data_IF_234505424091
#
_entry.id   IF_234505424091
#
_cell.length_a   1.000
_cell.length_b   1.000
_cell.length_c   1.000
_cell.angle_alpha   90.00
_cell.angle_beta   90.00
_cell.angle_gamma   90.00
#
_symmetry.space_group_name_H-M   'P 1'
#
loop_
_entity.id
_entity.type
_entity.pdbx_description
1 polymer ?
#
# COMPACT_ATOMS: atom_id res chain seq x y z
N UNK A 1 25.53 8.12 1.15
CA UNK A 1 24.53 7.52 0.99
C UNK A 1 23.95 7.63 1.94
N UNK A 2 22.46 7.77 1.74
CA UNK A 2 21.67 7.89 2.74
C UNK A 2 21.52 6.05 3.39
N UNK A 3 21.36 6.22 4.63
CA UNK A 3 21.01 5.10 5.09
C UNK A 3 19.43 4.97 5.75
N UNK A 4 19.74 4.35 4.90
CA UNK A 4 17.22 4.00 4.88
C UNK A 4 17.42 2.75 6.02
N UNK A 5 16.89 3.23 6.86
CA UNK A 5 15.78 2.45 7.98
C UNK A 5 14.87 1.89 7.92
N UNK A 6 14.50 0.70 7.37
CA UNK A 6 12.68 0.24 6.72
C UNK A 6 12.64 -0.13 8.18
N UNK A 7 11.25 0.35 8.92
CA UNK A 7 10.58 -0.11 9.94
C UNK A 7 8.70 -0.96 9.30
N UNK A 8 8.86 -1.86 9.95
CA UNK A 8 7.33 -2.64 9.50
C UNK A 8 6.63 -2.20 9.99
N UNK A 9 5.55 -1.94 9.07
CA UNK A 9 4.22 -0.41 9.11
C UNK A 9 3.09 -1.23 8.24
N UNK A 10 1.75 -0.79 9.13
CA UNK A 10 0.33 -1.42 8.54
C UNK A 10 -0.33 -0.57 8.60
N UNK A 11 -1.62 -0.46 7.68
CA UNK A 11 -2.52 0.12 7.71
C UNK A 11 -3.53 0.41 8.50
N UNK A 12 -3.27 1.73 9.19
CA UNK A 12 -4.51 1.79 10.67
C UNK A 12 -6.18 1.74 9.98
N UNK A 13 -6.30 2.77 9.42
CA UNK A 13 -6.97 3.06 8.89
C UNK A 13 -7.63 3.90 7.37
N UNK A 14 -8.57 4.33 7.10
CA UNK A 14 -8.64 5.98 6.13
C UNK A 14 -9.56 6.61 6.77
N UNK A 15 -8.92 7.95 7.02
CA UNK A 15 -9.48 8.91 7.12
C UNK A 15 -10.14 9.84 6.67
N UNK A 16 -11.29 10.34 6.66
CA UNK A 16 -12.22 11.46 5.82
C UNK A 16 -11.61 13.25 6.35
N UNK A 17 -11.02 13.44 5.04
CA UNK A 17 -10.47 15.05 6.33
C UNK A 17 -10.98 16.22 5.58
N UNK A 18 -10.74 17.13 6.24
CA UNK A 18 -11.30 18.35 4.98
C UNK A 18 -10.58 18.69 3.49
N UNK A 19 -9.65 17.80 3.42
CA UNK A 19 -8.25 17.68 2.47
C UNK A 19 -8.30 16.81 1.54
N UNK A 20 -9.43 15.59 1.78
CA UNK A 20 -10.03 14.69 1.08
C UNK A 20 -9.16 13.16 2.44
N UNK A 21 -9.61 12.29 1.68
CA UNK A 21 -9.54 10.96 2.38
C UNK A 21 -7.95 10.43 2.38
N UNK A 22 -7.19 10.20 3.69
CA UNK A 22 -6.00 9.71 3.93
C UNK A 22 -5.63 8.53 4.42
N UNK A 23 -4.60 7.32 3.28
CA UNK A 23 -4.57 6.17 4.33
C UNK A 23 -3.82 6.58 5.57
N UNK A 24 -4.08 5.85 6.51
CA UNK A 24 -2.80 6.36 7.88
C UNK A 24 -1.97 4.97 8.22
N UNK A 25 -0.89 4.74 7.49
CA UNK A 25 -0.49 3.92 7.94
C UNK A 25 0.42 4.23 9.18
N UNK A 26 0.74 3.12 9.62
CA UNK A 26 1.69 3.51 11.04
C UNK A 26 2.61 2.30 11.57
N UNK A 27 3.67 2.71 12.38
CA UNK A 27 4.83 1.56 12.71
C UNK A 27 4.24 0.60 13.36
N UNK A 28 4.18 -0.66 13.46
CA UNK A 28 4.13 -2.15 14.32
C UNK A 28 4.55 -1.07 15.78
N UNK A 29 3.43 -1.32 16.80
CA UNK A 29 3.25 -0.56 18.17
C UNK A 29 3.90 0.81 18.63
N UNK A 30 3.58 1.70 17.17
CA UNK A 30 3.97 3.05 17.41
C UNK A 30 2.99 3.53 17.60
N UNK A 31 2.82 4.45 18.28
CA UNK A 31 1.18 5.58 18.27
C UNK A 31 1.04 6.68 17.13
N UNK A 32 1.80 6.66 16.33
CA UNK A 32 2.28 7.98 15.70
C UNK A 32 1.93 7.09 14.34
N UNK A 33 0.90 7.89 13.25
CA UNK A 33 0.86 7.45 12.03
C UNK A 33 1.35 8.77 10.89
N UNK A 34 1.23 8.11 9.33
CA UNK A 34 1.67 9.01 8.21
C UNK A 34 0.74 9.01 7.74
N UNK A 35 -0.14 9.93 7.13
CA UNK A 35 -1.43 10.13 6.50
C UNK A 35 -0.89 10.09 5.09
N UNK A 36 -1.03 9.50 3.87
CA UNK A 36 -1.17 9.44 2.77
C UNK A 36 -2.56 9.78 1.93
N UNK A 37 -2.42 10.86 1.37
CA UNK A 37 -3.87 11.63 0.52
C UNK A 37 -3.82 10.36 -0.81
N UNK A 38 -4.97 10.25 -0.94
CA UNK A 38 -5.62 9.41 -1.96
C UNK A 38 -6.98 9.54 -2.22
N UNK A 39 -7.27 8.50 -3.51
CA UNK A 39 -8.37 9.39 -4.19
C UNK A 39 -9.54 8.32 -3.30
N UNK A 40 -10.81 8.50 -3.71
CA UNK A 40 -11.88 8.07 -2.93
C UNK A 40 -11.91 6.58 -3.31
N UNK A 41 -11.77 6.14 -4.62
CA UNK A 41 -11.78 4.96 -5.40
C UNK A 41 -10.82 4.36 -4.37
N UNK A 42 -9.84 4.46 -4.34
CA UNK A 42 -8.47 4.03 -3.72
C UNK A 42 -8.63 3.98 -2.41
N UNK A 43 -9.65 4.64 -1.47
CA UNK A 43 -9.70 5.06 0.04
C UNK A 43 -10.84 3.94 0.08
N UNK A 44 -11.93 3.87 -1.25
CA UNK A 44 -13.19 2.30 -1.01
C UNK A 44 -12.28 1.27 -0.82
N UNK A 45 -11.28 1.08 -1.93
CA UNK A 45 -10.79 -0.37 -1.78
C UNK A 45 -10.02 -0.74 -0.79
N UNK A 46 -9.29 -0.04 -0.23
CA UNK A 46 -8.21 -0.16 0.85
C UNK A 46 -9.57 -0.72 1.93
N UNK A 47 -10.58 0.54 2.38
CA UNK A 47 -11.60 -0.26 3.33
C UNK A 47 -12.09 -1.15 2.60
N UNK A 48 -12.46 -1.71 1.95
CA UNK A 48 -12.97 -3.31 1.46
C UNK A 48 -11.92 -4.22 2.14
N UNK A 49 -11.03 -4.09 1.83
CA UNK A 49 -9.49 -4.52 2.23
C UNK A 49 -9.08 -5.07 3.37
N UNK A 50 -9.49 -4.27 4.36
CA UNK A 50 -8.96 -3.62 5.87
C UNK A 50 -10.30 -4.84 6.61
N UNK A 51 -11.49 -4.72 5.52
CA UNK A 51 -12.76 -5.45 6.40
C UNK A 51 -13.27 -6.64 5.91
N UNK A 52 -12.06 -6.99 5.10
CA UNK A 52 -12.29 -8.45 4.48
C UNK A 52 -13.71 -8.00 3.69
N UNK A 53 -14.21 -7.25 2.97
CA UNK A 53 -15.64 -7.50 2.40
C UNK A 53 -15.25 -7.85 1.11
N UNK A 54 -15.85 -8.85 0.32
CA UNK A 54 -15.89 -9.58 -1.36
C UNK A 54 -16.72 -8.03 -1.89
N UNK A 55 -15.85 -7.95 -2.97
CA UNK A 55 -16.36 -6.97 -3.89
C UNK A 55 -17.27 -7.81 -5.12
N UNK A 56 -18.20 -7.08 -5.41
CA UNK A 56 -19.27 -7.84 -6.84
C UNK A 56 -18.20 -8.08 -7.81
N UNK A 57 -17.27 -7.03 -7.94
CA UNK A 57 -16.51 -7.34 -9.24
C UNK A 57 -15.14 -7.00 -8.95
N UNK A 58 -14.02 -7.64 -10.02
CA UNK A 58 -12.65 -7.42 -9.35
C UNK A 58 -12.43 -5.92 -10.07
N UNK A 59 -11.47 -5.47 -9.09
CA UNK A 59 -11.30 -4.11 -9.90
C UNK A 59 -9.57 -4.29 -10.14
N UNK A 60 -9.27 -3.03 -10.30
CA UNK A 60 -8.59 -2.93 -11.03
C UNK A 60 -6.80 -4.03 -10.62
N UNK A 61 -6.47 -3.39 -9.43
CA UNK A 61 -5.58 -4.20 -8.68
C UNK A 61 -5.77 -5.50 -8.38
N UNK A 62 -7.01 -5.95 -8.54
CA UNK A 62 -7.05 -7.75 -8.71
C UNK A 62 -6.80 -8.22 -10.11
N UNK A 63 -6.84 -7.12 -10.75
CA UNK A 63 -6.31 -7.78 -12.17
C UNK A 63 -4.69 -7.64 -12.60
N UNK A 64 -4.01 -6.71 -11.82
CA UNK A 64 -3.22 -6.69 -11.57
C UNK A 64 -2.08 -7.84 -10.71
N UNK A 65 -2.89 -8.72 -9.51
CA UNK A 65 -2.44 -9.39 -8.71
C UNK A 65 -2.68 -10.62 -9.83
N UNK A 66 -3.39 -10.61 -10.29
CA UNK A 66 -3.99 -12.29 -11.61
C UNK A 66 -2.90 -12.10 -12.32
N UNK A 67 -2.70 -10.84 -13.03
CA UNK A 67 -1.54 -11.13 -14.04
C UNK A 67 -0.37 -11.63 -13.84
N UNK A 68 0.08 -10.87 -12.51
CA UNK A 68 1.77 -11.43 -11.65
C UNK A 68 1.44 -12.87 -11.62
N UNK A 69 0.65 -13.56 -10.65
CA UNK A 69 0.25 -14.77 -10.40
C UNK A 69 0.52 -15.66 -11.90
N UNK A 70 -0.14 -15.20 -12.84
CA UNK A 70 0.06 -15.82 -13.98
C UNK A 70 1.51 -15.86 -14.44
N UNK A 71 2.30 -14.80 -14.47
CA UNK A 71 3.49 -14.75 -14.60
C UNK A 71 4.40 -15.36 -13.66
N UNK A 72 4.38 -15.81 -12.50
CA UNK A 72 4.97 -16.51 -11.45
C UNK A 72 5.75 -15.58 -10.68
N UNK A 73 4.90 -14.39 -10.30
CA UNK A 73 5.53 -13.33 -9.78
C UNK A 73 4.63 -12.61 -8.13
N UNK A 74 5.19 -12.77 -7.11
CA UNK A 74 4.69 -12.70 -5.72
C UNK A 74 5.15 -11.37 -5.77
N UNK A 75 4.40 -10.49 -5.05
CA UNK A 75 4.94 -9.12 -4.14
C UNK A 75 4.93 -9.87 -2.74
N UNK A 76 6.04 -9.34 -2.94
CA UNK A 76 6.75 -9.53 -1.21
C UNK A 76 6.62 -8.25 -0.24
N UNK A 77 6.56 -7.39 -0.73
CA UNK A 77 6.06 -5.66 0.19
C UNK A 77 6.07 -4.91 -0.44
N UNK A 78 5.41 -3.84 -0.14
CA UNK A 78 5.72 -2.49 -0.23
C UNK A 78 6.64 -1.35 0.71
N UNK A 79 7.68 -0.80 0.33
CA UNK A 79 8.69 -0.03 0.73
C UNK A 79 8.14 1.58 0.39
N UNK A 80 7.39 2.25 1.97
CA UNK A 80 7.75 3.56 1.56
C UNK A 80 8.88 4.03 1.78
N UNK A 81 9.49 4.67 1.11
CA UNK A 81 10.91 5.46 0.86
C UNK A 81 11.16 6.60 1.03
N UNK A 82 10.36 7.65 1.11
CA UNK A 82 10.92 8.86 0.58
C UNK A 82 9.48 9.74 0.78
N UNK A 83 9.83 10.95 0.72
CA UNK A 83 8.79 12.05 0.51
C UNK A 83 8.91 13.59 0.22
N UNK A 84 9.17 14.15 -0.98
CA UNK A 84 9.37 14.43 -1.68
C UNK A 84 8.84 15.52 -2.18
N UNK A 85 8.20 17.11 -1.94
CA UNK A 85 7.41 17.89 -2.67
C UNK A 85 6.01 17.60 -2.57
N UNK A 86 5.39 16.91 -1.46
CA UNK A 86 4.15 16.16 -0.91
C UNK A 86 3.89 15.19 -1.47
N UNK A 87 4.63 14.54 -2.70
CA UNK A 87 5.04 13.12 -2.79
C UNK A 87 5.44 11.47 -2.21
N UNK A 88 4.85 10.89 -2.03
CA UNK A 88 5.16 9.83 -1.54
C UNK A 88 6.25 8.71 -2.58
N UNK A 89 6.92 8.35 -2.70
CA UNK A 89 7.62 6.92 -3.46
C UNK A 89 7.27 6.08 -2.42
N UNK A 90 7.49 4.91 -3.36
CA UNK A 90 7.27 3.79 -3.22
C UNK A 90 8.15 2.47 -4.16
N UNK A 91 8.42 1.59 -3.66
CA UNK A 91 8.67 0.33 -4.00
C UNK A 91 7.79 -0.92 -3.80
N UNK A 92 7.54 -1.45 -4.75
CA UNK A 92 6.86 -2.39 -4.98
C UNK A 92 7.96 -3.61 -5.12
N UNK A 93 8.14 -4.65 -4.10
CA UNK A 93 9.26 -5.55 -3.92
C UNK A 93 8.56 -6.80 -4.59
N UNK A 94 8.83 -7.58 -5.60
CA UNK A 94 8.36 -8.86 -6.22
C UNK A 94 9.47 -9.84 -6.25
N UNK A 95 8.83 -10.97 -6.20
CA UNK A 95 10.16 -12.13 -6.95
C UNK A 95 9.42 -12.98 -7.92
N UNK A 96 10.11 -13.41 -8.68
CA UNK A 96 9.84 -14.21 -9.69
C UNK A 96 10.19 -15.62 -9.31
N UNK A 97 9.83 -16.53 -9.17
CA UNK A 97 10.12 -17.96 -8.68
C UNK A 97 11.27 -17.63 -7.38
N UNK A 98 12.34 -17.84 -7.43
CA UNK A 98 13.23 -17.53 -6.31
C UNK A 98 14.14 -16.70 -6.89
N UNK A 99 13.77 -15.95 -7.75
CA UNK A 99 14.26 -14.84 -8.23
C UNK A 99 13.65 -13.01 -7.93
N UNK A 100 14.54 -12.58 -7.30
CA UNK A 100 14.44 -11.18 -6.78
C UNK A 100 14.07 -10.01 -8.14
N UNK A 101 13.12 -9.25 -7.93
CA UNK A 101 12.99 -8.50 -8.98
C UNK A 101 13.06 -6.85 -8.60
#
# INVERSE_FOLDING_TARGET
MKDIMLVEAEIWTVARTEKGNAVLVKPVGSDRAVPIFIGQAEAQSILFGLANVPVPRPMTHDLFLRVLEKANITVDRVEITDLKDRTFYSRLVMKQGMKKL
#
